data_IF_919844544664
#
_entry.id   IF_919844544664
#
_cell.length_a   1.000
_cell.length_b   1.000
_cell.length_c   1.000
_cell.angle_alpha   90.00
_cell.angle_beta   90.00
_cell.angle_gamma   90.00
#
_symmetry.space_group_name_H-M   'P 1'
#
loop_
_entity.id
_entity.type
_entity.pdbx_description
1 polymer ?
#
# COMPACT_ATOMS: atom_id res chain seq x y z
N UNK A 1 -21.55 25.56 -3.82
CA UNK A 1 -20.44 26.03 -5.14
C UNK A 1 -19.37 26.08 -3.99
N UNK A 2 -19.75 26.77 -2.55
CA UNK A 2 -19.07 27.32 -1.72
C UNK A 2 -18.11 26.54 -0.55
N UNK A 3 -18.42 25.22 -0.44
CA UNK A 3 -17.68 24.41 0.58
C UNK A 3 -16.76 23.63 -0.19
N UNK A 4 -16.12 24.31 -1.40
CA UNK A 4 -14.88 23.47 -2.19
C UNK A 4 -13.60 23.89 -1.45
N UNK A 5 -13.17 22.65 -0.68
CA UNK A 5 -11.38 23.05 -0.31
C UNK A 5 -10.53 23.34 -1.73
N UNK A 6 -9.80 24.89 -1.82
CA UNK A 6 -9.47 25.14 -2.58
C UNK A 6 -7.91 24.58 -2.38
N UNK A 7 -6.93 24.75 -3.54
CA UNK A 7 -5.26 24.69 -3.04
C UNK A 7 -5.09 26.20 -2.90
N UNK A 8 -4.53 26.50 -1.89
CA UNK A 8 -4.15 27.41 -1.22
C UNK A 8 -2.55 27.80 -1.74
N UNK A 9 -1.40 26.87 -1.53
CA UNK A 9 -0.22 26.71 -1.78
C UNK A 9 0.27 25.54 -2.02
N UNK A 10 1.28 25.39 -2.69
CA UNK A 10 2.27 24.29 -3.13
C UNK A 10 3.81 24.03 -2.46
N UNK A 11 4.34 23.36 -1.51
CA UNK A 11 5.47 23.13 -1.29
C UNK A 11 6.26 23.06 -2.08
N UNK A 12 7.60 23.83 -2.14
CA UNK A 12 8.67 24.25 -2.77
C UNK A 12 9.57 22.47 -3.01
N UNK A 13 9.40 21.95 -2.24
CA UNK A 13 10.17 20.79 -1.86
C UNK A 13 9.31 19.79 -2.44
N UNK A 14 9.98 18.38 -3.22
CA UNK A 14 9.07 17.48 -3.63
C UNK A 14 9.85 15.84 -2.87
N UNK A 15 9.41 15.26 -2.32
CA UNK A 15 10.23 13.84 -1.92
C UNK A 15 10.10 13.23 -3.84
N UNK A 16 11.35 12.60 -4.36
CA UNK A 16 11.11 11.37 -5.05
C UNK A 16 11.21 10.23 -4.29
N UNK A 17 10.04 9.35 -4.54
CA UNK A 17 9.52 7.98 -4.34
C UNK A 17 10.30 7.17 -5.10
N UNK A 18 10.40 5.41 -4.46
CA UNK A 18 11.34 4.85 -4.99
C UNK A 18 10.03 4.21 -6.31
N UNK A 19 10.86 4.10 -7.47
CA UNK A 19 9.87 3.27 -8.40
C UNK A 19 10.73 3.53 -9.80
N UNK A 20 10.36 2.76 -10.63
CA UNK A 20 10.61 2.91 -12.28
C UNK A 20 10.60 4.22 -12.36
N UNK A 21 9.73 4.55 -12.24
CA UNK A 21 8.91 6.18 -13.23
C UNK A 21 9.23 7.10 -12.60
N UNK A 22 10.06 6.98 -10.81
CA UNK A 22 10.42 7.85 -10.15
C UNK A 22 9.57 8.83 -9.34
N UNK A 23 8.49 8.62 -9.15
CA UNK A 23 7.01 9.39 -8.76
C UNK A 23 7.87 10.90 -8.20
N UNK A 24 7.15 11.84 -8.10
CA UNK A 24 7.02 12.65 -7.56
C UNK A 24 6.32 13.16 -6.45
N UNK A 25 6.09 13.21 -5.42
CA UNK A 25 5.17 13.45 -3.84
C UNK A 25 5.29 14.49 -3.55
N UNK A 26 4.72 15.98 -4.15
CA UNK A 26 4.27 17.13 -3.27
C UNK A 26 3.15 17.04 -2.28
N UNK A 27 3.40 18.25 -1.43
CA UNK A 27 2.34 18.48 -0.49
C UNK A 27 2.04 20.04 -0.43
N UNK A 28 0.24 20.17 -0.61
CA UNK A 28 -0.61 21.12 -0.87
C UNK A 28 -1.50 21.28 0.26
N UNK A 29 -1.26 22.53 0.52
CA UNK A 29 -2.17 23.27 1.62
C UNK A 29 -3.44 23.69 0.95
N UNK A 30 -4.50 22.90 1.66
CA UNK A 30 -5.71 23.42 0.95
C UNK A 30 -6.15 24.91 1.70
N UNK A 31 -7.52 25.79 1.61
CA UNK A 31 -7.98 26.43 2.38
C UNK A 31 -8.68 26.19 3.73
N UNK A 32 -8.90 25.01 3.81
CA UNK A 32 -9.40 24.45 5.24
C UNK A 32 -8.09 24.16 5.96
N UNK A 33 -6.41 24.72 5.71
CA UNK A 33 -5.48 24.78 6.53
C UNK A 33 -4.66 23.32 6.30
N UNK A 34 -5.09 22.27 5.89
CA UNK A 34 -4.93 20.70 6.06
C UNK A 34 -3.81 20.62 4.68
N UNK A 35 -2.75 19.69 4.77
CA UNK A 35 -1.78 19.31 4.14
C UNK A 35 -2.18 18.02 3.27
N UNK A 36 -2.75 18.12 1.80
CA UNK A 36 -2.77 17.28 0.98
C UNK A 36 -1.39 16.56 0.67
N UNK A 37 -0.95 15.58 -0.05
CA UNK A 37 -0.30 14.69 -0.66
C UNK A 37 -0.64 14.28 -2.13
N UNK A 38 0.12 14.50 -2.85
CA UNK A 38 -0.43 14.25 -4.52
C UNK A 38 0.90 13.13 -4.90
N UNK A 39 0.59 12.10 -5.42
CA UNK A 39 1.97 11.84 -6.49
C UNK A 39 1.26 12.05 -8.26
N UNK A 40 2.83 12.57 -8.19
CA UNK A 40 2.92 12.83 -9.75
C UNK A 40 3.65 11.57 -10.06
N UNK A 41 3.13 11.11 -11.29
CA UNK A 41 3.72 9.95 -12.24
C UNK A 41 4.00 10.55 -13.76
N UNK A 42 4.58 10.38 -14.38
CA UNK A 42 5.19 10.69 -15.61
C UNK A 42 4.91 9.23 -16.81
N UNK A 43 3.71 8.88 -15.96
CA UNK A 43 3.27 7.57 -17.26
C UNK A 43 1.96 7.67 -17.31
N UNK A 44 1.46 6.88 -18.18
CA UNK A 44 -0.31 6.96 -18.57
C UNK A 44 -1.13 6.35 -17.68
N UNK A 45 -1.36 7.16 -16.55
CA UNK A 45 -2.56 6.61 -15.85
C UNK A 45 -3.70 6.20 -16.02
N UNK A 46 -4.93 6.79 -17.14
CA UNK A 46 -5.95 5.95 -18.00
C UNK A 46 -6.95 4.70 -16.97
N UNK A 47 -5.40 4.00 -16.93
CA UNK A 47 -5.71 2.80 -16.51
C UNK A 47 -6.14 2.30 -15.17
N UNK A 48 -5.36 2.99 -14.28
CA UNK A 48 -5.25 3.33 -12.89
C UNK A 48 -6.86 3.73 -12.61
N UNK A 49 -6.73 4.97 -13.29
CA UNK A 49 -8.33 5.24 -12.69
C UNK A 49 -9.81 5.04 -13.81
N UNK A 50 -9.06 3.88 -14.61
CA UNK A 50 -10.78 3.26 -14.48
C UNK A 50 -10.53 1.86 -13.50
N UNK A 51 -9.77 1.56 -12.94
CA UNK A 51 -9.80 0.41 -11.78
C UNK A 51 -10.20 1.10 -11.01
N UNK A 52 -9.79 2.58 -10.50
CA UNK A 52 -10.17 3.04 -9.45
C UNK A 52 -11.84 3.45 -9.37
N UNK A 53 -12.81 3.64 -11.14
CA UNK A 53 -14.20 3.83 -11.49
C UNK A 53 -14.62 2.77 -10.74
N UNK A 54 -14.09 1.35 -11.23
CA UNK A 54 -14.58 0.15 -10.80
C UNK A 54 -14.43 0.60 -9.70
N UNK A 55 -13.72 0.59 -8.57
CA UNK A 55 -14.06 0.28 -7.31
C UNK A 55 -14.87 0.89 -6.59
N UNK A 56 -15.37 1.96 -6.85
CA UNK A 56 -16.15 2.82 -7.13
C UNK A 56 -17.50 2.56 -6.86
N UNK A 57 -17.98 1.84 -8.14
CA UNK A 57 -19.04 0.98 -8.58
C UNK A 57 -19.53 -0.11 -7.66
N UNK A 58 -18.19 -1.13 -7.37
CA UNK A 58 -18.35 -2.15 -6.30
C UNK A 58 -18.84 -1.51 -5.05
N UNK A 59 -18.37 -0.61 -4.56
CA UNK A 59 -18.54 0.44 -3.38
C UNK A 59 -20.17 0.65 -3.02
N UNK A 60 -20.34 0.93 -3.98
CA UNK A 60 -21.77 1.29 -4.52
C UNK A 60 -22.91 0.42 -4.24
N UNK A 61 -22.42 -1.13 -5.11
CA UNK A 61 -23.70 -1.93 -4.80
C UNK A 61 -23.11 -2.37 -3.58
N UNK A 62 -21.72 -2.73 -2.75
CA UNK A 62 -21.98 -3.27 -1.67
C UNK A 62 -21.88 -2.69 0.04
N UNK A 63 -22.78 -0.98 -0.73
CA UNK A 63 -23.48 -0.24 0.07
C UNK A 63 -25.10 -0.36 1.09
N UNK A 64 -25.88 -1.23 0.17
CA UNK A 64 -26.66 -1.33 0.34
C UNK A 64 -27.26 -2.26 1.44
N UNK A 65 -26.42 -3.14 1.78
CA UNK A 65 -27.12 -4.57 2.92
C UNK A 65 -25.93 -3.91 4.27
N UNK A 66 -24.60 -3.46 4.50
CA UNK A 66 -23.98 -3.17 5.20
C UNK A 66 -22.96 -1.65 5.20
N UNK A 67 -23.56 -0.80 6.74
CA UNK A 67 -22.64 0.60 6.56
C UNK A 67 -20.99 -0.03 6.59
N UNK A 68 -20.39 -0.83 6.68
CA UNK A 68 -19.00 -0.94 7.19
C UNK A 68 -18.52 -1.77 5.89
N UNK A 69 -18.61 -2.24 4.98
CA UNK A 69 -18.47 -2.93 4.06
C UNK A 69 -17.96 -2.04 2.40
N UNK A 70 -17.03 -1.00 2.58
CA UNK A 70 -16.59 -0.19 1.71
C UNK A 70 -15.08 -0.44 1.29
N UNK A 71 -14.33 -0.68 0.04
CA UNK A 71 -13.42 -0.63 -0.41
C UNK A 71 -12.04 0.68 -0.14
N UNK A 72 -11.47 1.10 0.33
CA UNK A 72 -11.01 2.30 0.40
C UNK A 72 -10.14 3.08 -0.89
N UNK A 73 -11.00 3.79 -1.85
CA UNK A 73 -10.64 4.14 -2.78
C UNK A 73 -9.26 5.29 -2.87
N UNK A 74 -8.73 5.61 -3.64
CA UNK A 74 -8.27 7.15 -3.80
C UNK A 74 -8.59 7.97 -5.64
N UNK A 75 -8.68 8.97 -5.18
CA UNK A 75 -8.26 9.76 -6.64
C UNK A 75 -7.43 9.84 -7.64
N UNK A 76 -7.61 9.22 -9.34
CA UNK A 76 -6.66 9.12 -10.21
C UNK A 76 -7.16 10.45 -11.22
N UNK A 77 -6.09 11.08 -11.38
CA UNK A 77 -6.65 12.31 -12.24
C UNK A 77 -5.34 11.99 -13.68
N UNK A 78 -5.98 11.80 -14.80
CA UNK A 78 -5.06 11.62 -16.32
C UNK A 78 -4.70 13.07 -16.75
N UNK A 79 -3.62 13.70 -17.10
CA UNK A 79 -3.64 14.85 -17.28
C UNK A 79 -3.29 14.68 -18.78
N UNK A 80 -2.51 13.98 -19.57
CA UNK A 80 -2.22 13.69 -20.48
C UNK A 80 -1.71 12.13 -20.24
N UNK A 81 -1.05 11.74 -21.36
CA UNK A 81 -0.77 10.20 -22.25
C UNK A 81 0.67 9.47 -21.43
N UNK A 82 1.50 10.88 -21.31
CA UNK A 82 2.51 10.45 -20.42
C UNK A 82 2.50 11.16 -18.99
N UNK A 83 1.69 11.57 -18.15
CA UNK A 83 1.42 12.32 -17.01
C UNK A 83 -0.05 12.01 -16.16
N UNK A 84 0.07 11.88 -14.88
CA UNK A 84 -1.33 11.84 -14.40
C UNK A 84 -1.19 12.46 -12.67
N UNK A 85 -2.09 12.64 -11.70
CA UNK A 85 -2.16 12.90 -10.50
C UNK A 85 -2.98 11.71 -10.01
N UNK A 86 -2.02 11.56 -8.60
CA UNK A 86 -3.02 10.40 -8.08
C UNK A 86 -2.97 11.02 -6.27
N UNK A 87 -4.00 10.58 -5.79
CA UNK A 87 -3.67 10.94 -4.35
C UNK A 87 -3.67 10.20 -3.67
N UNK A 88 -2.57 10.79 -2.61
CA UNK A 88 -1.96 10.13 -1.56
C UNK A 88 -2.39 9.88 -0.07
N UNK A 89 -2.88 8.43 0.27
CA UNK A 89 -3.63 7.86 1.39
C UNK A 89 -3.11 8.64 2.24
N UNK A 90 -3.74 9.63 2.90
CA UNK A 90 -2.97 9.89 3.98
C UNK A 90 -3.38 9.28 5.32
N UNK A 91 -2.05 9.19 6.35
CA UNK A 91 -2.22 8.32 7.38
C UNK A 91 -1.62 7.16 7.27
N UNK A 92 -1.11 6.44 5.78
CA UNK A 92 -0.76 5.12 5.57
C UNK A 92 0.82 5.54 5.88
N UNK A 93 1.45 3.74 5.68
CA UNK A 93 2.35 3.08 5.83
C UNK A 93 2.35 2.47 4.64
N UNK A 94 3.54 2.07 4.16
CA UNK A 94 3.59 0.85 3.25
C UNK A 94 4.16 -0.19 3.78
N UNK A 95 3.72 -1.43 3.67
CA UNK A 95 4.01 -2.98 4.49
C UNK A 95 5.14 -3.42 4.02
N UNK A 96 5.46 -2.75 2.78
CA UNK A 96 7.32 -2.89 3.02
C UNK A 96 8.20 -2.46 4.16
N UNK A 97 7.59 -1.09 4.13
CA UNK A 97 8.44 -0.11 5.21
C UNK A 97 8.55 -0.70 6.87
N UNK A 98 7.05 -1.56 7.01
CA UNK A 98 6.71 -1.64 8.52
C UNK A 98 7.58 -3.41 8.52
N UNK A 99 7.10 -3.83 7.61
CA UNK A 99 8.14 -5.35 7.79
C UNK A 99 9.73 -5.55 7.42
N UNK A 100 9.95 -5.03 6.75
CA UNK A 100 11.41 -4.90 6.33
C UNK A 100 12.40 -3.56 6.15
N UNK A 101 11.69 -2.26 6.33
CA UNK A 101 11.86 -1.16 6.74
C UNK A 101 12.42 -0.29 4.87
N UNK A 102 12.72 0.65 4.74
CA UNK A 102 12.80 1.26 3.52
C UNK A 102 13.94 1.24 2.17
N UNK A 103 14.83 0.26 3.15
CA UNK A 103 16.31 -0.56 2.07
C UNK A 103 15.80 -1.77 2.95
N UNK A 104 15.19 -2.68 3.01
CA UNK A 104 15.17 -4.25 3.65
C UNK A 104 16.33 -4.19 3.97
N UNK A 105 16.70 -3.59 5.46
CA UNK A 105 17.39 -3.95 6.55
C UNK A 105 17.04 -3.75 7.79
N UNK A 106 15.83 -3.29 7.81
CA UNK A 106 15.08 -3.20 9.12
C UNK A 106 13.61 -3.55 9.28
N UNK A 107 12.82 -2.82 9.72
CA UNK A 107 11.13 -3.43 9.86
C UNK A 107 10.75 -4.60 11.12
N UNK A 108 10.14 -4.76 11.03
CA UNK A 108 9.26 -6.07 12.24
C UNK A 108 10.94 -7.43 11.80
N UNK A 109 10.98 -7.47 10.72
CA UNK A 109 11.82 -9.16 10.33
C UNK A 109 13.19 -9.10 11.55
N UNK A 110 13.57 -7.40 11.31
CA UNK A 110 15.35 -7.24 11.97
C UNK A 110 14.90 -7.74 13.52
N UNK A 111 13.90 -6.90 13.82
CA UNK A 111 13.31 -6.80 15.33
C UNK A 111 12.72 -8.04 15.95
N UNK A 112 12.35 -8.80 15.47
CA UNK A 112 11.17 -9.38 16.24
C UNK A 112 11.81 -11.16 15.28
N UNK A 113 12.77 -11.44 14.71
CA UNK A 113 13.09 -12.60 13.68
C UNK A 113 14.60 -12.08 13.16
N UNK A 114 15.59 -11.56 14.49
CA UNK A 114 17.07 -11.64 13.81
C UNK A 114 18.19 -12.59 13.46
N UNK A 115 17.56 -13.42 13.61
CA UNK A 115 17.94 -15.11 13.59
C UNK A 115 17.86 -15.45 11.65
N UNK A 116 16.82 -14.66 11.32
CA UNK A 116 16.44 -15.11 9.84
C UNK A 116 16.93 -14.45 9.18
N UNK A 117 17.07 -15.11 8.26
CA UNK A 117 18.25 -14.05 6.89
C UNK A 117 17.34 -13.10 6.47
N UNK A 118 18.50 -11.75 6.70
CA UNK A 118 17.83 -10.13 6.45
C UNK A 118 16.66 -10.30 5.17
N UNK A 119 15.53 -9.78 4.81
CA UNK A 119 14.62 -9.49 3.60
C UNK A 119 15.60 -9.09 2.50
N UNK A 120 16.63 -8.32 2.57
CA UNK A 120 17.47 -8.25 1.19
C UNK A 120 18.42 -9.47 1.21
N UNK A 121 18.92 -10.45 1.63
CA UNK A 121 19.00 -11.90 1.34
C UNK A 121 18.47 -12.52 0.58
N UNK A 122 17.13 -12.56 1.36
CA UNK A 122 16.24 -13.18 0.88
C UNK A 122 15.59 -12.95 -0.68
N UNK A 123 15.09 -11.79 -0.93
CA UNK A 123 14.93 -11.23 -1.58
C UNK A 123 16.15 -11.73 -2.99
N UNK A 124 17.65 -11.47 -2.92
CA UNK A 124 18.52 -11.73 -3.81
C UNK A 124 18.39 -13.22 -4.19
N UNK A 125 18.49 -14.04 -3.14
CA UNK A 125 17.93 -15.90 -3.31
C UNK A 125 17.09 -15.88 -3.96
N UNK A 126 15.93 -15.27 -3.59
CA UNK A 126 14.38 -16.05 -4.22
C UNK A 126 14.86 -15.01 -6.04
N UNK A 127 15.41 -14.04 -6.54
CA UNK A 127 15.33 -13.43 -7.82
C UNK A 127 16.39 -13.86 -8.33
N UNK A 128 17.30 -14.41 -7.86
CA UNK A 128 17.98 -15.79 -8.95
C UNK A 128 16.79 -17.32 -9.01
N UNK A 129 16.52 -17.53 -7.90
CA UNK A 129 15.64 -18.97 -8.21
C UNK A 129 14.46 -18.48 -9.34
N UNK A 130 14.25 -17.45 -9.71
CA UNK A 130 13.10 -16.89 -10.39
C UNK A 130 13.30 -17.00 -11.83
N UNK A 131 14.91 -17.21 -12.17
CA UNK A 131 15.65 -18.24 -13.57
C UNK A 131 15.97 -19.47 -13.92
N UNK A 132 15.54 -20.14 -12.73
CA UNK A 132 15.53 -21.83 -12.66
C UNK A 132 14.23 -22.57 -13.06
N UNK A 133 14.08 -23.49 -13.37
CA UNK A 133 12.76 -24.49 -13.65
C UNK A 133 11.98 -24.85 -12.85
N UNK A 134 10.78 -24.47 -12.83
CA UNK A 134 9.77 -24.56 -11.90
C UNK A 134 10.07 -25.32 -10.73
N UNK A 135 9.88 -26.73 -10.79
CA UNK A 135 10.35 -27.65 -9.94
C UNK A 135 11.24 -27.14 -9.17
N UNK A 136 12.24 -26.98 -9.69
CA UNK A 136 13.57 -26.39 -8.82
C UNK A 136 12.85 -25.16 -7.86
N UNK A 137 12.99 -24.31 -8.54
CA UNK A 137 12.08 -22.53 -7.81
C UNK A 137 10.88 -23.35 -7.19
N UNK A 138 9.82 -24.35 -7.10
CA UNK A 138 9.10 -23.92 -6.15
C UNK A 138 9.50 -25.60 -4.78
N UNK A 139 10.69 -25.96 -5.02
CA UNK A 139 11.07 -26.32 -3.82
C UNK A 139 11.86 -25.23 -3.08
N UNK A 140 12.95 -24.64 -3.59
CA UNK A 140 13.30 -23.53 -2.39
C UNK A 140 12.59 -22.51 -2.13
N UNK A 141 11.50 -22.43 -2.94
CA UNK A 141 11.01 -21.26 -2.24
C UNK A 141 9.92 -21.89 -0.97
N UNK A 142 9.43 -22.90 -0.91
CA UNK A 142 9.65 -23.68 0.38
C UNK A 142 10.05 -23.93 1.51
N UNK A 143 11.92 -24.39 1.00
CA UNK A 143 12.73 -24.09 1.99
C UNK A 143 13.16 -22.65 2.25
N UNK A 144 12.92 -21.40 1.91
CA UNK A 144 13.01 -19.94 1.59
C UNK A 144 11.81 -20.07 2.57
N UNK A 145 10.31 -20.61 2.66
CA UNK A 145 9.54 -20.05 3.68
C UNK A 145 9.55 -20.80 4.70
N UNK A 146 10.83 -21.83 5.05
CA UNK A 146 10.63 -22.37 6.19
C UNK A 146 11.98 -21.85 7.02
N UNK A 147 12.65 -20.86 6.18
CA UNK A 147 13.65 -20.16 7.06
C UNK A 147 13.44 -18.65 7.05
N UNK A 148 12.18 -18.49 6.76
CA UNK A 148 11.44 -17.02 6.94
C UNK A 148 10.63 -16.95 7.49
N UNK A 149 10.14 -16.65 8.72
CA UNK A 149 9.09 -16.70 9.49
C UNK A 149 8.38 -15.42 8.93
N UNK A 150 7.05 -15.81 9.75
CA UNK A 150 6.01 -14.29 9.38
C UNK A 150 6.06 -13.20 10.20
N UNK A 151 6.10 -12.35 10.29
CA UNK A 151 6.01 -11.03 11.50
C UNK A 151 4.93 -10.25 11.70
N UNK A 152 4.33 -9.86 10.60
CA UNK A 152 3.33 -9.33 10.39
C UNK A 152 2.20 -8.76 11.97
N UNK A 153 1.68 -9.78 12.56
CA UNK A 153 1.51 -10.02 14.03
C UNK A 153 1.42 -9.02 14.72
N UNK A 154 2.87 -8.49 14.65
CA UNK A 154 3.73 -7.65 15.82
C UNK A 154 3.29 -6.60 15.10
N UNK A 155 3.08 -6.25 14.42
CA UNK A 155 2.60 -4.78 14.27
C UNK A 155 0.96 -4.74 14.99
N UNK A 156 0.40 -5.28 15.07
CA UNK A 156 -1.41 -5.19 15.83
C UNK A 156 -0.75 -5.26 17.67
N UNK A 157 0.45 -5.71 18.11
CA UNK A 157 0.99 -5.94 19.50
C UNK A 157 1.14 -4.84 19.84
N UNK A 158 2.24 -4.10 19.05
CA UNK A 158 2.77 -3.05 19.09
C UNK A 158 2.13 -1.56 19.31
N UNK A 159 0.84 -1.53 18.14
CA UNK A 159 0.22 -0.56 17.88
C UNK A 159 -0.79 -0.32 19.09
N UNK A 160 -1.17 -1.59 18.81
CA UNK A 160 -2.70 -1.56 20.15
C UNK A 160 -2.93 -2.69 21.28
N UNK A 161 -1.94 -1.51 22.13
CA UNK A 161 -1.19 -2.93 23.31
C UNK A 161 -2.73 -3.02 24.20
N UNK A 162 -4.16 -2.21 23.90
CA UNK A 162 -5.39 -2.63 24.58
C UNK A 162 -6.18 -3.96 23.89
N UNK A 163 -6.90 -4.55 24.48
CA UNK A 163 -6.93 -5.82 24.20
C UNK A 163 -8.45 -5.10 23.08
N UNK A 164 -9.29 -4.51 23.46
CA UNK A 164 -9.96 -4.06 23.09
C UNK A 164 -10.05 -3.42 21.09
N UNK A 165 -9.10 -2.38 21.35
CA UNK A 165 -8.37 -2.00 20.41
C UNK A 165 -7.70 -3.05 19.37
N UNK A 166 -6.77 -3.51 19.48
CA UNK A 166 -6.02 -5.11 18.73
C UNK A 166 -7.35 -5.78 18.40
N UNK A 167 -8.69 -5.93 18.87
CA UNK A 167 -9.27 -7.09 18.45
C UNK A 167 -10.35 -6.24 17.54
N UNK A 168 -10.42 -5.19 17.45
CA UNK A 168 -11.00 -4.26 16.89
C UNK A 168 -10.51 -4.48 15.37
N UNK A 169 -9.10 -3.30 15.49
CA UNK A 169 -8.44 -3.42 15.09
C UNK A 169 -7.83 -4.74 13.73
N UNK A 170 -7.68 -5.94 14.19
CA UNK A 170 -7.26 -6.60 13.37
C UNK A 170 -8.73 -7.52 12.90
N UNK A 171 -9.76 -7.56 12.93
CA UNK A 171 -10.91 -7.91 12.63
C UNK A 171 -11.21 -6.51 11.16
N UNK A 172 -11.20 -5.32 11.48
CA UNK A 172 -11.01 -4.21 10.39
C UNK A 172 -10.15 -4.50 9.40
N UNK A 173 -9.01 -5.37 9.69
CA UNK A 173 -7.99 -5.51 8.71
C UNK A 173 -8.27 -6.78 7.94
N UNK A 174 -9.05 -7.93 8.77
CA UNK A 174 -9.31 -9.44 8.22
C UNK A 174 -10.11 -8.53 7.08
N UNK A 175 -11.58 -8.04 7.49
CA UNK A 175 -12.49 -7.69 6.68
C UNK A 175 -12.41 -6.78 5.34
N UNK A 176 -11.57 -5.99 5.42
CA UNK A 176 -10.48 -5.24 4.48
C UNK A 176 -10.04 -6.03 3.16
N UNK A 177 -9.23 -7.04 4.01
CA UNK A 177 -8.64 -7.35 3.15
C UNK A 177 -9.30 -8.47 2.52
N UNK A 178 -10.16 -9.35 3.05
CA UNK A 178 -11.59 -10.20 2.55
C UNK A 178 -11.91 -9.76 1.49
N UNK A 179 -12.33 -8.13 1.52
CA UNK A 179 -13.52 -7.48 0.67
C UNK A 179 -12.61 -6.98 -0.44
N UNK A 180 -11.09 -6.69 -0.24
CA UNK A 180 -10.28 -6.48 -1.59
C UNK A 180 -9.79 -7.44 -2.52
N UNK A 181 -9.68 -8.86 -1.57
CA UNK A 181 -9.10 -9.90 -2.31
C UNK A 181 -10.40 -10.70 -3.16
N UNK A 182 -11.74 -10.34 -2.47
CA UNK A 182 -13.04 -10.30 -3.34
C UNK A 182 -13.17 -10.17 -5.07
N UNK A 183 -12.91 -8.22 -4.55
CA UNK A 183 -13.47 -7.27 -5.87
C UNK A 183 -12.15 -7.51 -6.58
N UNK A 184 -11.31 -7.57 -5.98
CA UNK A 184 -9.67 -7.09 -7.70
C UNK A 184 -10.09 -8.95 -8.21
N UNK A 185 -10.51 -9.89 -7.29
CA UNK A 185 -10.82 -11.41 -8.31
C UNK A 185 -12.20 -11.04 -8.83
N UNK A 186 -12.37 -9.94 -9.47
CA UNK A 186 -13.94 -9.99 -9.96
C UNK A 186 -13.72 -8.82 -10.91
N UNK A 187 -12.53 -8.25 -11.00
CA UNK A 187 -12.01 -7.15 -11.93
C UNK A 187 -11.15 -7.79 -12.80
#
# INVERSE_FOLDING_TARGET
GDDLIKWESIERECIQADGISAPKVTRVKGSDGNLYKIIWKNDDVRQDCLVEQLFSIVNSILNNDEEEAFLRTYKVVPLDSKCGMIEFCQGTTSLKQILCGNNLLGGLHVSEQPQDETPLKMRNKLKGLAKCHVKQASAAFREACAQFQPVFRHFFYREYPLVCDWTRMIRNYRKSLAQWSIGTLCA
#
